data_IF_548182463122
#
_entry.id   IF_548182463122
#
_cell.length_a   1.000
_cell.length_b   1.000
_cell.length_c   1.000
_cell.angle_alpha   90.00
_cell.angle_beta   90.00
_cell.angle_gamma   90.00
#
_symmetry.space_group_name_H-M   'P 1'
#
loop_
_entity.id
_entity.type
_entity.pdbx_description
1 polymer ?
#
# COMPACT_ATOMS: atom_id res chain seq x y z
N UNK A 1 0.52 1.46 22.50
CA UNK A 1 0.71 2.99 21.87
C UNK A 1 2.13 2.92 21.40
N UNK A 2 2.91 2.70 20.49
CA UNK A 2 4.61 3.12 19.81
C UNK A 2 4.66 3.68 21.00
N UNK A 3 6.31 4.30 21.42
CA UNK A 3 6.73 4.98 21.90
C UNK A 3 7.35 5.96 20.90
N UNK A 4 7.96 7.50 21.37
CA UNK A 4 8.27 8.04 20.52
C UNK A 4 9.41 7.53 19.77
N UNK A 5 10.60 7.03 20.68
CA UNK A 5 11.59 6.33 20.57
C UNK A 5 11.78 5.36 19.94
N UNK A 6 10.73 4.60 19.76
CA UNK A 6 10.38 3.68 18.69
C UNK A 6 9.98 4.06 17.36
N UNK A 7 9.43 5.04 17.40
CA UNK A 7 9.31 5.81 15.80
C UNK A 7 11.06 6.56 15.11
N UNK A 8 11.81 7.14 16.10
CA UNK A 8 12.43 7.66 15.90
C UNK A 8 13.82 6.79 15.61
N UNK A 9 13.84 5.85 16.03
CA UNK A 9 14.61 4.38 15.69
C UNK A 9 14.30 4.02 14.47
N UNK A 10 12.89 3.71 14.41
CA UNK A 10 11.98 3.23 12.79
C UNK A 10 12.58 5.08 11.40
N UNK A 11 12.42 5.72 11.72
CA UNK A 11 13.40 6.78 11.51
C UNK A 11 14.49 6.63 10.88
N UNK A 12 15.08 6.63 12.00
CA UNK A 12 16.92 6.66 11.69
C UNK A 12 17.05 5.20 11.10
N UNK A 13 16.94 4.27 10.89
CA UNK A 13 17.37 3.26 10.46
C UNK A 13 16.77 2.88 8.70
N UNK A 14 15.71 4.03 8.08
CA UNK A 14 15.60 4.34 6.73
C UNK A 14 16.81 5.36 6.25
N UNK A 15 17.77 5.96 7.19
CA UNK A 15 19.30 6.81 6.58
C UNK A 15 18.58 7.93 6.45
N UNK A 16 18.35 8.63 5.44
CA UNK A 16 18.82 9.84 4.13
C UNK A 16 16.97 10.47 4.29
N UNK A 17 16.55 10.85 4.86
CA UNK A 17 15.12 10.63 4.73
C UNK A 17 14.75 12.38 5.00
N UNK A 18 13.71 12.76 4.05
CA UNK A 18 13.44 14.28 4.19
C UNK A 18 12.15 14.25 5.17
N UNK A 19 12.58 15.53 6.21
CA UNK A 19 11.91 15.80 7.47
C UNK A 19 11.88 17.39 7.46
N UNK A 20 11.85 18.15 6.72
CA UNK A 20 12.27 19.42 6.30
C UNK A 20 10.50 19.99 6.88
N UNK A 21 10.65 20.79 8.14
CA UNK A 21 9.52 21.42 8.10
C UNK A 21 8.53 20.35 9.47
N UNK A 22 8.61 19.45 9.15
CA UNK A 22 7.82 18.03 10.02
C UNK A 22 8.10 17.66 11.32
N UNK A 23 8.98 17.99 11.77
CA UNK A 23 9.51 17.65 13.17
C UNK A 23 8.22 17.35 13.82
N UNK A 24 7.44 18.34 14.70
CA UNK A 24 6.32 18.47 15.18
C UNK A 24 5.32 17.20 15.19
N UNK A 25 4.92 16.68 13.53
CA UNK A 25 4.04 15.96 12.96
C UNK A 25 4.88 14.44 13.51
N UNK A 26 5.73 13.97 13.12
CA UNK A 26 6.86 12.79 13.35
C UNK A 26 6.76 12.52 15.34
N UNK A 27 6.19 13.83 16.16
CA UNK A 27 6.07 13.44 17.38
C UNK A 27 4.77 12.94 17.83
N UNK A 28 3.57 13.35 16.98
CA UNK A 28 2.15 12.86 17.50
C UNK A 28 2.13 11.39 16.23
N UNK A 29 3.10 10.63 15.54
CA UNK A 29 2.76 9.35 14.62
C UNK A 29 2.55 8.21 16.01
N UNK A 30 3.29 8.57 17.54
CA UNK A 30 2.87 7.51 18.53
C UNK A 30 1.33 7.58 18.70
N UNK A 31 0.47 8.48 18.76
CA UNK A 31 -0.83 8.19 19.03
C UNK A 31 -1.96 7.57 17.06
N UNK A 32 -1.14 8.10 16.78
CA UNK A 32 -1.75 8.21 15.21
C UNK A 32 -1.20 6.66 14.84
N UNK A 33 -0.59 6.06 14.60
CA UNK A 33 -0.10 4.20 13.96
C UNK A 33 -0.56 3.85 15.18
N UNK A 34 -0.96 1.95 14.05
CA UNK A 34 -1.01 1.02 15.30
C UNK A 34 0.01 0.48 15.95
N UNK A 35 0.18 0.02 16.87
CA UNK A 35 1.19 -0.39 17.46
C UNK A 35 1.61 -1.50 16.20
N UNK A 36 0.99 -2.17 15.62
CA UNK A 36 1.32 -3.74 14.94
C UNK A 36 2.51 -2.57 13.34
N UNK A 37 1.79 -1.32 13.39
CA UNK A 37 2.17 -0.63 11.81
C UNK A 37 3.73 -0.13 11.97
N UNK A 38 4.46 -0.61 11.30
CA UNK A 38 5.60 0.22 10.97
C UNK A 38 5.71 1.61 9.23
N UNK A 39 7.13 1.90 10.16
CA UNK A 39 7.28 3.08 8.63
C UNK A 39 7.91 2.18 8.25
N UNK A 40 7.63 2.17 6.91
CA UNK A 40 8.28 1.94 5.18
C UNK A 40 9.21 2.87 5.05
N UNK A 41 8.34 3.97 4.77
CA UNK A 41 9.02 5.07 4.24
C UNK A 41 8.82 6.73 4.41
N UNK A 42 9.51 7.64 4.58
CA UNK A 42 8.40 9.06 4.73
C UNK A 42 9.24 9.96 4.41
N UNK A 43 8.09 10.98 3.63
CA UNK A 43 8.63 12.24 3.23
C UNK A 43 8.13 13.43 3.67
N UNK A 44 8.63 14.27 3.49
CA UNK A 44 8.02 15.99 3.55
C UNK A 44 7.69 16.70 1.98
N UNK A 45 6.72 17.51 2.08
CA UNK A 45 6.00 18.29 0.95
C UNK A 45 5.07 19.25 0.73
N UNK A 46 4.89 20.09 0.13
CA UNK A 46 3.75 21.11 0.26
C UNK A 46 2.75 20.69 -0.75
N UNK A 47 1.37 20.72 0.66
CA UNK A 47 0.39 20.28 0.01
C UNK A 47 -0.52 21.63 0.45
N UNK A 48 -1.44 22.25 -0.45
CA UNK A 48 -2.58 23.60 -0.52
C UNK A 48 -2.00 24.39 0.64
N UNK A 49 -0.47 24.63 -0.06
CA UNK A 49 0.13 26.25 0.51
C UNK A 49 0.90 25.53 2.33
N UNK A 50 0.84 24.72 2.37
CA UNK A 50 1.40 23.92 4.01
C UNK A 50 2.16 22.51 3.49
N UNK A 51 3.48 22.64 4.40
CA UNK A 51 4.49 21.58 4.62
C UNK A 51 3.54 20.27 5.50
N UNK A 52 3.17 19.38 4.81
CA UNK A 52 2.98 17.98 5.26
C UNK A 52 4.07 17.04 5.19
N UNK A 53 3.98 16.41 6.81
CA UNK A 53 4.73 14.86 6.69
C UNK A 53 3.93 14.20 5.79
N UNK A 54 4.42 13.06 5.06
CA UNK A 54 3.93 12.04 4.26
C UNK A 54 4.56 10.31 4.57
N UNK A 55 3.78 9.97 5.37
CA UNK A 55 4.44 8.43 6.12
C UNK A 55 3.75 6.80 5.40
N UNK A 56 4.71 6.16 4.57
CA UNK A 56 3.85 5.06 4.11
C UNK A 56 4.14 3.85 5.19
N UNK A 57 3.34 3.13 5.67
CA UNK A 57 3.17 2.22 6.45
C UNK A 57 2.76 0.95 5.50
N UNK A 58 2.50 -0.48 6.57
CA UNK A 58 2.28 -1.51 5.63
C UNK A 58 0.85 -1.40 5.26
N UNK A 59 -0.11 -0.49 5.54
CA UNK A 59 -1.62 -0.76 5.52
C UNK A 59 -1.97 0.76 5.12
N UNK A 60 -1.50 1.55 4.87
CA UNK A 60 -1.76 2.80 4.36
C UNK A 60 -0.68 4.15 4.60
N UNK A 61 -0.91 4.80 3.81
CA UNK A 61 -0.74 6.61 3.26
C UNK A 61 -1.03 7.53 4.74
N UNK A 62 -0.69 8.06 5.23
CA UNK A 62 -0.75 9.27 6.24
C UNK A 62 -0.12 10.22 6.12
N UNK A 63 -0.66 11.33 6.03
CA UNK A 63 -0.61 12.59 5.71
C UNK A 63 -1.11 13.68 6.57
N UNK A 64 0.34 13.80 7.59
CA UNK A 64 -0.38 14.74 8.44
C UNK A 64 0.25 16.98 8.47
N UNK A 65 -0.36 17.37 8.82
CA UNK A 65 -0.06 19.21 8.77
C UNK A 65 -0.57 19.19 10.62
N UNK A 66 0.84 19.80 10.97
CA UNK A 66 0.54 20.28 12.74
C UNK A 66 0.73 21.59 12.30
N UNK A 67 -0.06 22.38 11.44
CA UNK A 67 -0.01 23.60 11.32
C UNK A 67 0.39 24.60 12.99
N UNK A 68 0.67 25.85 12.26
CA UNK A 68 1.50 27.04 13.14
C UNK A 68 0.69 27.20 14.89
N UNK A 69 -0.78 27.22 14.41
CA UNK A 69 -1.73 28.14 16.01
C UNK A 69 -2.43 27.13 16.30
N UNK A 70 -3.46 25.99 15.82
CA UNK A 70 -4.38 25.33 16.16
C UNK A 70 -5.05 24.04 14.93
N UNK A 71 -4.76 23.25 15.67
CA UNK A 71 -5.35 21.88 14.96
C UNK A 71 -4.37 20.74 14.63
N UNK A 72 -4.73 19.92 14.24
CA UNK A 72 -4.04 18.97 13.74
C UNK A 72 -4.97 18.79 12.12
N UNK A 73 -4.50 18.46 10.66
CA UNK A 73 -5.22 17.88 10.05
C UNK A 73 -4.36 16.53 10.10
N UNK A 74 -5.47 15.54 9.39
CA UNK A 74 -4.67 13.99 9.08
C UNK A 74 -5.57 13.56 8.08
N UNK A 75 -5.11 13.31 7.07
CA UNK A 75 -5.55 12.19 6.05
C UNK A 75 -5.13 11.35 5.69
N UNK A 76 -6.02 10.10 5.45
CA UNK A 76 -5.29 8.16 5.47
C UNK A 76 -5.98 7.67 4.23
N UNK A 77 -4.75 7.29 3.53
CA UNK A 77 -5.67 6.49 1.95
C UNK A 77 -5.01 5.15 2.86
N UNK A 78 -5.59 3.80 2.35
CA UNK A 78 -5.46 2.50 2.95
C UNK A 78 -4.70 2.10 1.09
N UNK A 79 -3.81 1.40 1.41
CA UNK A 79 -3.32 0.66 0.22
C UNK A 79 -3.95 -0.02 -0.94
N UNK A 80 -4.61 -0.88 -0.55
CA UNK A 80 -5.87 -0.94 -1.10
C UNK A 80 -7.07 -0.15 -2.28
N UNK A 81 -6.82 0.69 -1.87
CA UNK A 81 -7.80 1.79 -2.49
C UNK A 81 -7.48 2.44 -3.19
N UNK A 82 -5.75 2.64 -3.58
CA UNK A 82 -4.68 3.60 -3.84
C UNK A 82 -4.87 3.18 -5.60
N UNK A 83 -5.47 3.38 -6.48
CA UNK A 83 -5.31 3.71 -7.95
C UNK A 83 -4.17 3.41 -8.47
N UNK A 84 -3.21 4.61 -8.18
CA UNK A 84 -1.71 4.75 -8.59
C UNK A 84 -1.27 5.38 -7.96
N UNK A 85 -0.05 5.47 -7.95
CA UNK A 85 1.06 6.29 -7.46
C UNK A 85 2.33 6.98 -8.41
N UNK A 86 2.77 8.59 -8.93
CA UNK A 86 3.90 8.75 -9.73
C UNK A 86 4.49 9.48 -8.82
N UNK A 87 5.34 10.12 -9.64
CA UNK A 87 6.19 10.92 -9.17
C UNK A 87 6.81 11.85 -10.65
N UNK A 88 6.94 13.14 -9.90
CA UNK A 88 7.95 13.93 -11.14
C UNK A 88 9.51 14.14 -10.54
N UNK A 89 10.61 14.40 -11.40
CA UNK A 89 11.48 14.95 -10.71
C UNK A 89 12.11 16.12 -11.50
N UNK A 90 12.17 17.06 -10.57
CA UNK A 90 12.71 18.62 -11.31
C UNK A 90 14.24 18.23 -11.18
N UNK A 91 15.05 19.56 -11.00
CA UNK A 91 16.28 19.68 -10.85
C UNK A 91 16.99 19.48 -9.52
N UNK A 92 15.99 19.84 -8.37
CA UNK A 92 16.24 20.40 -6.94
C UNK A 92 14.95 19.35 -6.01
N UNK A 93 13.73 19.93 -6.56
CA UNK A 93 12.79 19.25 -6.51
C UNK A 93 11.86 18.25 -7.09
N UNK A 94 10.55 17.61 -6.33
CA UNK A 94 10.28 16.25 -7.12
C UNK A 94 8.62 16.65 -6.55
N UNK A 95 7.52 15.97 -7.27
CA UNK A 95 6.01 16.07 -6.89
C UNK A 95 6.00 14.23 -6.95
N UNK A 96 5.24 14.23 -5.55
CA UNK A 96 4.28 12.78 -6.02
C UNK A 96 2.96 13.18 -6.36
N UNK A 97 2.28 12.12 -7.15
CA UNK A 97 0.81 12.00 -7.58
C UNK A 97 0.61 10.95 -6.75
N UNK A 98 -0.86 11.08 -6.55
CA UNK A 98 -1.56 9.69 -5.62
C UNK A 98 -3.40 9.77 -6.25
N UNK A 99 -3.59 8.79 -6.90
CA UNK A 99 -4.90 9.00 -7.19
C UNK A 99 -5.82 7.33 -6.13
N UNK A 100 -6.52 7.97 -5.71
CA UNK A 100 -7.40 7.28 -4.36
C UNK A 100 -9.18 7.19 -4.86
N UNK A 101 -9.47 6.57 -4.76
CA UNK A 101 -11.05 6.42 -5.32
C UNK A 101 -11.13 7.82 -6.52
N UNK A 102 -10.72 8.00 -7.31
CA UNK A 102 -10.92 8.78 -8.41
C UNK A 102 -10.47 10.39 -7.66
N UNK A 103 -10.18 10.38 -6.95
CA UNK A 103 -9.69 11.62 -6.44
C UNK A 103 -8.46 11.75 -6.49
N UNK A 104 -7.71 13.17 -6.96
CA UNK A 104 -5.92 12.99 -7.62
C UNK A 104 -5.38 14.14 -6.49
N UNK A 105 -4.09 13.76 -5.57
CA UNK A 105 -4.11 14.22 -4.74
C UNK A 105 -2.35 14.64 -5.35
N UNK A 106 -1.88 15.59 -4.85
CA UNK A 106 -0.24 16.20 -5.52
C UNK A 106 0.65 16.75 -4.13
N UNK A 107 1.52 16.03 -3.67
CA UNK A 107 2.82 16.71 -3.12
C UNK A 107 3.46 17.31 -3.62
N UNK A 108 3.64 18.76 -3.83
CA UNK A 108 4.75 19.05 -4.52
C UNK A 108 6.16 19.65 -3.77
N UNK A 109 6.88 20.10 -4.15
CA UNK A 109 8.36 20.66 -3.46
C UNK A 109 8.43 19.54 -2.09
N UNK A 110 8.60 17.98 -2.67
CA UNK A 110 9.63 16.87 -2.04
C UNK A 110 11.02 17.46 -2.66
N UNK A 111 11.82 17.05 -1.58
CA UNK A 111 13.13 16.52 -1.95
C UNK A 111 13.41 15.56 -3.03
N UNK A 112 13.98 16.29 -4.38
CA UNK A 112 14.36 14.88 -5.44
C UNK A 112 14.76 13.49 -4.79
N UNK A 113 15.32 13.41 -4.13
CA UNK A 113 16.01 12.58 -3.11
C UNK A 113 15.11 11.19 -2.80
N UNK A 114 13.83 11.80 -2.12
CA UNK A 114 12.77 11.21 -1.36
C UNK A 114 11.81 10.66 -2.20
N UNK A 115 11.69 11.83 -3.19
CA UNK A 115 10.30 11.45 -4.07
C UNK A 115 10.32 9.58 -4.63
N UNK A 116 11.76 9.06 -5.35
CA UNK A 116 11.29 8.07 -5.26
C UNK A 116 11.94 6.75 -4.53
N UNK A 117 12.56 7.03 -3.92
CA UNK A 117 12.47 5.88 -2.24
C UNK A 117 10.84 5.39 -2.30
N UNK A 118 10.31 7.32 -1.58
CA UNK A 118 8.86 7.28 -1.26
C UNK A 118 8.03 5.99 -2.01
N UNK A 119 7.24 6.48 -3.34
CA UNK A 119 6.71 6.05 -4.28
C UNK A 119 7.00 5.13 -4.57
N UNK A 120 8.63 3.73 -4.34
CA UNK A 120 9.13 2.61 -4.55
C UNK A 120 8.55 1.81 -3.39
N UNK A 121 8.67 2.44 -2.15
CA UNK A 121 8.10 2.07 -1.29
C UNK A 121 6.80 1.52 -0.99
N UNK A 122 5.66 2.25 -1.33
CA UNK A 122 4.34 2.01 -1.54
C UNK A 122 3.98 1.35 -2.40
N UNK A 123 4.77 1.08 -3.65
CA UNK A 123 4.08 0.05 -4.67
C UNK A 123 4.68 -1.23 -4.18
N UNK A 124 6.09 -1.12 -3.70
CA UNK A 124 6.03 -2.28 -2.71
C UNK A 124 5.30 -2.99 -1.51
N UNK A 125 4.97 -2.00 -0.92
CA UNK A 125 3.90 -2.57 -0.02
C UNK A 125 2.26 -2.67 -0.51
N UNK A 126 2.05 -2.48 -1.73
CA UNK A 126 0.70 -2.42 -1.94
C UNK A 126 1.32 -3.89 -2.69
N UNK A 127 2.02 -4.44 -3.41
CA UNK A 127 3.11 -5.71 -3.79
C UNK A 127 2.49 -6.82 -2.78
N UNK A 128 3.16 -6.40 -1.52
CA UNK A 128 3.18 -7.23 -0.37
C UNK A 128 2.36 -7.55 0.26
N UNK A 129 1.19 -6.83 -0.20
CA UNK A 129 -0.11 -6.81 0.96
C UNK A 129 -0.91 -7.65 -0.11
N UNK A 130 -0.92 -7.67 -1.57
CA UNK A 130 -1.71 -8.34 -2.48
C UNK A 130 -0.91 -9.93 -2.36
N UNK A 131 0.23 -10.69 -2.33
CA UNK A 131 0.82 -11.82 -1.98
C UNK A 131 0.20 -12.43 -0.83
N UNK A 132 0.37 -11.50 0.63
CA UNK A 132 -0.07 -12.04 1.67
C UNK A 132 -1.63 -12.21 2.00
N UNK A 133 -2.30 -11.20 0.90
CA UNK A 133 -3.54 -11.42 0.76
C UNK A 133 -3.81 -12.79 0.04
N UNK A 134 -3.29 -13.30 -1.17
CA UNK A 134 -3.38 -14.61 -1.62
C UNK A 134 -2.97 -15.98 -1.03
N UNK A 135 -1.65 -15.50 -0.34
CA UNK A 135 -1.64 -16.54 0.74
C UNK A 135 -2.19 -17.05 1.75
N UNK A 136 -2.94 -16.06 2.07
CA UNK A 136 -3.98 -16.12 3.55
C UNK A 136 -5.25 -16.94 3.41
N UNK A 137 -5.40 -16.45 1.83
CA UNK A 137 -6.39 -17.51 1.11
C UNK A 137 -6.10 -18.73 0.87
N UNK A 138 -5.07 -19.03 0.40
CA UNK A 138 -4.42 -20.45 0.09
C UNK A 138 -4.23 -20.90 1.49
N UNK A 139 -4.46 -20.59 2.15
CA UNK A 139 -3.85 -21.10 4.22
C UNK A 139 -5.38 -21.37 4.28
N UNK A 140 -6.71 -20.33 4.42
CA UNK A 140 -8.33 -20.65 4.62
C UNK A 140 -8.40 -21.94 3.87
N UNK A 141 -8.38 -22.13 2.54
CA UNK A 141 -8.83 -23.16 1.63
C UNK A 141 -8.01 -24.43 2.54
N UNK A 142 -6.92 -24.71 2.48
CA UNK A 142 -6.08 -25.78 3.16
C UNK A 142 -6.80 -26.20 4.71
N UNK A 143 -7.26 -25.01 5.76
CA UNK A 143 -7.85 -25.25 7.00
C UNK A 143 -9.45 -25.35 7.13
N UNK A 144 -10.39 -25.22 5.87
CA UNK A 144 -11.40 -25.16 5.74
C UNK A 144 -11.81 -26.36 4.77
N UNK A 145 -11.86 -27.73 5.23
CA UNK A 145 -12.21 -28.40 3.77
C UNK A 145 -13.88 -28.34 3.46
N UNK A 146 -14.06 -27.41 2.70
CA UNK A 146 -15.26 -27.08 2.31
C UNK A 146 -14.83 -27.44 0.46
N UNK A 147 -14.90 -28.79 0.32
CA UNK A 147 -14.75 -29.28 -1.33
C UNK A 147 -16.13 -28.73 -2.50
N UNK A 148 -16.78 -28.13 -1.78
CA UNK A 148 -17.73 -26.86 -2.82
C UNK A 148 -17.32 -25.71 -2.87
N UNK A 149 -16.83 -25.16 -2.21
CA UNK A 149 -16.17 -23.81 -2.75
C UNK A 149 -14.62 -24.11 -3.77
N UNK A 150 -14.21 -25.09 -3.59
CA UNK A 150 -13.08 -24.86 -4.14
C UNK A 150 -13.27 -25.79 -5.75
N UNK A 151 -14.23 -26.84 -5.50
CA UNK A 151 -14.90 -26.90 -7.11
C UNK A 151 -15.08 -25.87 -7.77
N UNK A 152 -15.88 -24.83 -7.16
CA UNK A 152 -16.23 -23.78 -8.23
C UNK A 152 -15.15 -22.81 -8.81
N UNK A 153 -14.39 -22.63 -7.95
CA UNK A 153 -12.80 -21.71 -8.28
C UNK A 153 -12.40 -22.89 -9.13
N UNK A 154 -11.51 -23.91 -9.14
CA UNK A 154 -11.23 -24.76 -10.11
C UNK A 154 -11.97 -25.57 -11.68
N UNK A 155 -13.62 -25.01 -11.37
CA UNK A 155 -14.34 -24.81 -12.61
C UNK A 155 -13.77 -23.34 -13.47
N UNK A 156 -13.91 -22.36 -12.84
CA UNK A 156 -13.67 -21.01 -13.46
C UNK A 156 -12.02 -20.66 -13.68
N UNK A 157 -11.02 -21.90 -13.39
CA UNK A 157 -9.86 -21.49 -13.84
C UNK A 157 -9.97 -22.45 -15.28
N UNK A 158 -10.59 -23.89 -15.11
CA UNK A 158 -9.99 -24.41 -16.29
C UNK A 158 -11.39 -24.15 -18.00
N UNK A 159 -12.43 -23.15 -17.50
CA UNK A 159 -13.14 -22.41 -18.30
C UNK A 159 -11.94 -21.18 -18.91
N UNK A 160 -11.60 -20.62 -17.81
CA UNK A 160 -10.28 -19.88 -18.89
C UNK A 160 -9.44 -20.15 -19.25
N UNK A 161 -8.67 -21.20 -19.24
CA UNK A 161 -7.61 -22.47 -19.92
C UNK A 161 -8.05 -22.72 -21.27
N UNK A 162 -9.69 -22.84 -21.79
CA UNK A 162 -10.42 -23.11 -22.41
C UNK A 162 -10.38 -22.03 -23.51
N UNK A 163 -10.64 -21.28 -22.53
CA UNK A 163 -11.28 -19.34 -23.55
C UNK A 163 -9.71 -19.38 -24.03
N UNK A 164 -8.88 -18.99 -23.52
CA UNK A 164 -7.33 -18.98 -23.61
C UNK A 164 -6.88 -19.68 -24.65
N UNK A 165 -7.75 -20.55 -25.44
CA UNK A 165 -6.60 -21.74 -26.13
C UNK A 165 -5.72 -23.02 -25.65
N UNK A 166 -5.52 -22.65 -24.15
CA UNK A 166 -4.50 -23.62 -23.77
C UNK A 166 -4.97 -25.15 -23.52
N UNK A 167 -6.73 -25.53 -23.25
CA UNK A 167 -7.73 -26.65 -23.48
C UNK A 167 -8.26 -26.61 -24.40
N UNK A 168 -8.25 -27.83 -24.97
CA UNK A 168 -9.40 -28.14 -26.00
C UNK A 168 -11.15 -28.53 -25.22
N UNK A 169 -11.90 -28.58 -25.69
CA UNK A 169 -13.37 -28.67 -25.52
C UNK A 169 -13.47 -30.58 -24.73
N UNK A 170 -12.85 -30.74 -24.91
CA UNK A 170 -12.59 -32.49 -24.76
C UNK A 170 -11.88 -32.61 -23.74
N UNK A 171 -10.78 -32.18 -23.36
CA UNK A 171 -10.22 -31.81 -21.68
C UNK A 171 -10.58 -31.29 -21.10
N UNK A 172 -11.49 -30.15 -21.41
CA UNK A 172 -11.80 -29.56 -20.40
C UNK A 172 -13.41 -30.65 -19.88
N UNK A 173 -14.14 -30.85 -20.51
CA UNK A 173 -14.90 -32.14 -20.23
C UNK A 173 -14.34 -33.83 -19.27
N UNK A 174 -13.61 -33.96 -19.76
CA UNK A 174 -12.56 -34.69 -18.62
C UNK A 174 -12.37 -34.15 -17.76
N UNK A 175 -11.63 -33.22 -17.59
CA UNK A 175 -11.25 -32.82 -16.45
C UNK A 175 -12.34 -31.88 -15.37
N UNK A 176 -13.19 -31.81 -15.60
CA UNK A 176 -14.74 -31.31 -15.07
C UNK A 176 -15.35 -32.07 -14.44
N UNK A 177 -15.60 -33.60 -15.26
CA UNK A 177 -15.87 -34.70 -15.03
C UNK A 177 -15.46 -35.41 -13.18
N UNK A 178 -13.87 -35.62 -13.86
CA UNK A 178 -13.20 -35.46 -12.95
C UNK A 178 -13.07 -35.01 -11.51
N UNK A 179 -13.53 -33.52 -11.92
CA UNK A 179 -13.49 -33.20 -10.20
C UNK A 179 -14.79 -32.60 -9.81
N UNK A 180 -16.25 -32.60 -10.43
CA UNK A 180 -17.31 -33.01 -10.02
C UNK A 180 -17.31 -34.39 -9.34
N UNK A 181 -16.57 -35.32 -9.25
CA UNK A 181 -16.61 -36.95 -8.84
C UNK A 181 -15.94 -36.86 -7.55
N UNK A 182 -15.16 -35.94 -7.79
CA UNK A 182 -14.08 -36.32 -6.59
C UNK A 182 -14.65 -35.46 -4.74
#
# INVERSE_FOLDING_TARGET
MKTLEAIQAEIKALGDVDLFGTKKEVNCLPEIMKDSEHILYLTSGLMDGTTWLIVCTEERIILLDKGMFFGMKQTEMSLDKINSISYNKGLLLGSIEIWHGGARMIIENCTKESVKPFVDAVNNAIENRKTRSSEANVQKAVQNGSSTIDIADQLERLISMVEKGFLSQEEFETQKQKLLNS
#
